data_IF_087457675548
#
_entry.id   IF_087457675548
#
_cell.length_a   1.000
_cell.length_b   1.000
_cell.length_c   1.000
_cell.angle_alpha   90.00
_cell.angle_beta   90.00
_cell.angle_gamma   90.00
#
_symmetry.space_group_name_H-M   'P 1'
#
loop_
_entity.id
_entity.type
_entity.pdbx_description
1 polymer ?
#
# COMPACT_ATOMS: atom_id res chain seq x y z
N UNK A 1 -3.41 -0.40 -5.68
CA UNK A 1 -4.07 0.05 -5.19
C UNK A 1 -4.45 1.37 -5.44
N UNK A 2 -5.68 1.53 -5.62
CA UNK A 2 -6.07 3.18 -6.02
C UNK A 2 -8.01 3.08 -6.71
N UNK A 3 -8.58 3.99 -5.65
CA UNK A 3 -9.26 4.28 -6.75
C UNK A 3 -9.35 4.70 -8.26
N UNK A 4 -8.40 4.90 -8.60
CA UNK A 4 -8.15 5.36 -10.02
C UNK A 4 -7.90 7.20 -10.05
N UNK A 5 -8.17 7.69 -10.79
CA UNK A 5 -8.52 9.52 -11.43
C UNK A 5 -9.35 9.34 -10.25
N UNK A 6 -10.13 8.53 -9.25
CA UNK A 6 -11.33 9.26 -8.83
C UNK A 6 -11.29 9.92 -7.47
N UNK A 7 -10.03 10.04 -6.81
CA UNK A 7 -9.51 10.32 -5.69
C UNK A 7 -9.54 11.90 -5.55
N UNK A 8 -10.61 12.55 -5.14
CA UNK A 8 -10.22 13.64 -4.96
C UNK A 8 -8.64 14.51 -4.33
N UNK A 9 -7.84 14.98 -4.74
CA UNK A 9 -6.45 15.81 -4.07
C UNK A 9 -6.82 16.44 -2.84
N UNK A 10 -6.75 16.29 -1.53
CA UNK A 10 -6.91 17.51 -0.65
C UNK A 10 -5.60 18.30 -0.26
N UNK A 11 -5.55 19.54 0.30
CA UNK A 11 -4.57 20.04 1.00
C UNK A 11 -3.79 19.53 2.44
N UNK A 12 -2.73 19.23 2.44
CA UNK A 12 -2.29 18.63 3.54
C UNK A 12 -2.36 17.39 3.83
N UNK A 13 -2.48 16.42 3.09
CA UNK A 13 -2.39 15.40 2.78
C UNK A 13 -1.14 14.74 2.42
N UNK A 14 -0.64 13.40 2.39
CA UNK A 14 0.35 12.81 2.02
C UNK A 14 -0.25 11.83 1.30
N UNK A 15 -0.49 11.55 0.05
CA UNK A 15 -0.79 10.52 -0.58
C UNK A 15 0.28 9.66 -0.82
N UNK A 16 0.01 8.51 -1.19
CA UNK A 16 0.69 7.45 -1.52
C UNK A 16 0.49 6.37 -2.13
N UNK A 17 0.55 6.05 -3.21
CA UNK A 17 0.41 5.34 -4.65
C UNK A 17 1.25 4.16 -4.75
N UNK A 18 1.06 3.09 -4.48
CA UNK A 18 1.85 1.80 -4.31
C UNK A 18 1.45 1.08 -5.75
N UNK A 19 2.51 0.87 -6.98
CA UNK A 19 2.08 0.02 -7.79
C UNK A 19 2.25 -1.45 -7.34
N UNK A 20 1.16 -2.33 -7.39
CA UNK A 20 1.12 -3.73 -6.54
C UNK A 20 0.04 -4.27 -7.98
N UNK A 21 1.04 -5.42 -7.78
CA UNK A 21 -0.10 -7.00 -9.08
C UNK A 21 -1.64 -7.12 -8.44
N UNK A 22 -2.86 -7.37 -8.93
CA UNK A 22 -3.96 -7.17 -8.26
C UNK A 22 -3.35 -9.15 -7.67
N UNK A 23 -3.77 -9.07 -7.08
CA UNK A 23 -4.52 -10.85 -6.39
C UNK A 23 -5.26 -11.05 -6.88
N UNK A 24 -6.31 -10.76 -7.30
CA UNK A 24 -7.96 -11.29 -8.02
C UNK A 24 -7.48 -12.30 -8.75
N UNK A 25 -8.28 -13.36 -8.66
CA UNK A 25 -7.96 -14.75 -9.57
C UNK A 25 -7.08 -15.58 -9.44
N UNK A 26 -5.38 -14.85 -8.66
CA UNK A 26 -4.54 -15.29 -8.69
C UNK A 26 -4.19 -16.80 -7.87
N UNK A 27 -3.42 -18.27 -7.75
CA UNK A 27 -3.59 -18.73 -6.77
C UNK A 27 -2.84 -18.16 -5.74
N UNK A 28 -2.82 -19.28 -4.78
CA UNK A 28 -2.59 -18.58 -3.22
C UNK A 28 -1.18 -17.95 -2.94
N UNK A 29 -0.01 -18.89 -4.15
CA UNK A 29 1.27 -19.31 -3.87
C UNK A 29 1.64 -17.74 -4.56
N UNK A 30 0.97 -17.08 -5.25
CA UNK A 30 1.09 -15.71 -6.14
C UNK A 30 0.84 -14.65 -5.35
N UNK A 31 -0.19 -15.00 -4.52
CA UNK A 31 -0.89 -13.74 -3.48
C UNK A 31 0.08 -13.86 -2.65
N UNK A 32 0.41 -14.72 -1.80
CA UNK A 32 1.36 -14.90 -1.21
C UNK A 32 3.03 -13.47 -1.14
N UNK A 33 3.76 -13.53 -2.10
CA UNK A 33 4.60 -12.16 -1.98
C UNK A 33 3.87 -11.27 -2.40
N UNK A 34 2.70 -10.98 -2.60
CA UNK A 34 2.10 -9.75 -2.51
C UNK A 34 1.76 -9.00 -1.55
N UNK A 35 1.22 -9.78 -0.38
CA UNK A 35 0.77 -9.79 1.16
C UNK A 35 2.14 -9.38 1.57
N UNK A 36 2.93 -9.97 1.18
CA UNK A 36 4.33 -9.91 2.23
C UNK A 36 5.17 -8.78 2.00
N UNK A 37 4.69 -7.83 0.37
CA UNK A 37 5.20 -6.68 0.02
C UNK A 37 4.39 -5.24 0.69
N UNK A 38 3.20 -5.90 0.48
CA UNK A 38 2.26 -4.59 1.64
C UNK A 38 2.93 -4.92 2.56
N UNK A 39 2.83 -6.38 3.19
CA UNK A 39 2.96 -6.06 4.86
C UNK A 39 4.78 -5.27 5.50
N UNK A 40 5.55 -5.47 4.09
CA UNK A 40 6.71 -4.38 4.35
C UNK A 40 6.56 -3.19 4.44
N UNK A 41 5.94 -2.72 3.20
CA UNK A 41 5.72 -1.17 3.12
C UNK A 41 4.93 -1.03 4.31
N UNK A 42 3.80 -1.24 4.97
CA UNK A 42 3.34 -0.75 5.96
C UNK A 42 3.95 -0.65 7.32
N UNK A 43 4.51 -1.40 7.62
CA UNK A 43 5.48 -1.33 8.40
C UNK A 43 6.33 -0.38 8.55
N UNK A 44 7.14 -0.20 7.26
CA UNK A 44 7.75 0.90 7.19
C UNK A 44 7.40 2.19 7.06
N UNK A 45 6.20 2.26 6.58
CA UNK A 45 5.53 3.31 6.77
C UNK A 45 5.24 3.95 8.18
N UNK A 46 4.98 2.82 8.99
CA UNK A 46 4.33 3.09 10.49
C UNK A 46 5.52 3.49 11.23
N UNK A 47 6.60 3.27 10.82
CA UNK A 47 7.87 3.57 11.65
C UNK A 47 8.32 4.92 10.74
N UNK A 48 7.48 5.27 10.32
CA UNK A 48 7.80 6.80 9.39
C UNK A 48 6.86 7.62 10.17
N UNK A 49 5.74 7.10 10.70
CA UNK A 49 4.16 8.01 10.95
C UNK A 49 4.65 8.00 12.46
N UNK A 50 5.01 6.74 13.09
CA UNK A 50 5.52 7.15 15.00
C UNK A 50 6.67 7.98 15.38
N UNK A 51 6.44 8.75 16.44
CA UNK A 51 8.13 9.63 16.64
C UNK A 51 8.64 8.38 17.52
N UNK A 52 9.75 8.47 17.10
CA UNK A 52 10.41 7.83 18.10
C UNK A 52 10.75 7.98 19.84
N UNK A 53 10.08 7.98 20.46
CA UNK A 53 10.45 8.22 21.77
C UNK A 53 11.48 8.19 22.60
#
# INVERSE_FOLDING_TARGET
MGCGDACPIFPGKRYLDWALDDPAGKPVDQVRPIRDEIDKRVTELLAQLVPAY
#
